data_IF_981617301101
#
_entry.id   IF_981617301101
#
_cell.length_a   1.000
_cell.length_b   1.000
_cell.length_c   1.000
_cell.angle_alpha   90.00
_cell.angle_beta   90.00
_cell.angle_gamma   90.00
#
_symmetry.space_group_name_H-M   'P 1'
#
loop_
_entity.id
_entity.type
_entity.pdbx_description
1 polymer ?
#
# COMPACT_ATOMS: atom_id res chain seq x y z
N UNK A 1 36.35 2.31 23.93
CA UNK A 1 34.93 2.13 23.94
C UNK A 1 34.76 2.91 22.53
N UNK A 2 33.77 2.01 21.48
CA UNK A 2 33.48 3.08 20.62
C UNK A 2 31.64 3.17 20.63
N UNK A 3 31.01 4.21 20.33
CA UNK A 3 29.77 4.59 19.89
C UNK A 3 29.87 4.51 18.50
N UNK A 4 29.04 3.74 17.96
CA UNK A 4 28.76 3.46 16.79
C UNK A 4 26.84 3.38 16.98
N UNK A 5 25.84 4.04 16.24
CA UNK A 5 24.87 4.70 16.00
C UNK A 5 23.79 3.30 15.87
N UNK A 6 22.97 3.32 16.97
CA UNK A 6 21.44 2.85 16.30
C UNK A 6 21.47 2.96 14.94
N UNK A 7 20.63 1.98 14.12
CA UNK A 7 18.86 1.99 14.34
C UNK A 7 18.54 0.91 14.52
N UNK A 8 18.26 0.55 15.50
CA UNK A 8 16.72 -0.73 16.20
C UNK A 8 16.65 -1.08 15.04
N UNK A 9 16.55 -2.12 14.89
CA UNK A 9 15.77 -2.93 13.81
C UNK A 9 14.45 -2.55 13.29
N UNK A 10 14.08 -2.28 11.86
CA UNK A 10 13.03 -1.40 11.47
C UNK A 10 11.65 -3.13 11.74
N UNK A 11 11.04 -2.76 12.12
CA UNK A 11 10.25 -3.48 12.93
C UNK A 11 10.10 -5.08 13.02
N UNK A 12 10.28 -6.22 13.89
CA UNK A 12 9.93 -7.65 12.97
C UNK A 12 8.64 -7.52 12.29
N UNK A 13 8.22 -7.30 11.46
CA UNK A 13 6.83 -7.42 11.33
C UNK A 13 6.25 -9.01 10.87
N UNK A 14 5.65 -9.37 11.76
CA UNK A 14 5.21 -10.26 11.47
C UNK A 14 4.19 -10.63 10.83
N UNK A 15 4.11 -10.83 9.85
CA UNK A 15 3.17 -11.03 8.69
C UNK A 15 2.87 -12.20 7.85
N UNK A 16 2.53 -13.18 9.05
CA UNK A 16 2.21 -14.70 9.07
C UNK A 16 1.30 -14.89 8.27
N UNK A 17 0.35 -14.79 7.91
CA UNK A 17 -0.98 -14.42 7.15
C UNK A 17 -1.83 -14.07 5.73
N UNK A 18 -0.71 -13.48 5.12
CA UNK A 18 -0.72 -13.11 3.52
C UNK A 18 0.46 -14.29 2.75
N UNK A 19 0.17 -14.95 1.69
CA UNK A 19 -0.07 -15.41 0.47
C UNK A 19 1.67 -14.76 -0.04
N UNK A 20 2.55 -15.69 -0.31
CA UNK A 20 3.92 -14.96 -1.24
C UNK A 20 3.33 -13.98 -2.17
N UNK A 21 2.47 -14.74 -2.82
CA UNK A 21 2.04 -14.80 -4.34
C UNK A 21 1.35 -13.47 -4.47
N UNK A 22 0.20 -13.07 -3.46
CA UNK A 22 -0.74 -11.98 -3.60
C UNK A 22 0.62 -10.55 -3.22
N UNK A 23 1.54 -10.95 -2.18
CA UNK A 23 2.30 -9.77 -1.86
C UNK A 23 3.52 -9.56 -3.51
N UNK A 24 4.09 -10.60 -4.09
CA UNK A 24 4.54 -10.26 -5.46
C UNK A 24 3.68 -9.56 -5.79
N UNK A 25 2.34 -10.10 -6.67
CA UNK A 25 1.77 -9.06 -7.52
C UNK A 25 1.28 -8.08 -7.10
N UNK A 26 0.82 -7.65 -5.94
CA UNK A 26 0.22 -6.84 -5.81
C UNK A 26 1.47 -5.36 -4.99
N UNK A 27 2.66 -5.74 -4.77
CA UNK A 27 4.04 -5.05 -4.42
C UNK A 27 4.32 -4.41 -6.17
N UNK A 28 4.48 -5.13 -7.26
CA UNK A 28 5.10 -4.90 -8.41
C UNK A 28 3.95 -5.69 -9.32
N UNK A 29 3.13 -4.10 -9.82
CA UNK A 29 2.04 -4.07 -10.63
C UNK A 29 0.48 -4.37 -10.57
N UNK A 30 0.09 -4.90 -9.43
CA UNK A 30 -1.08 -5.23 -8.91
C UNK A 30 -1.41 -3.68 -8.01
N UNK A 31 -0.65 -3.17 -7.26
CA UNK A 31 -0.70 -2.14 -6.36
C UNK A 31 -1.62 -1.37 -6.52
N UNK A 32 -2.27 -0.48 -7.72
CA UNK A 32 -3.29 0.29 -8.46
C UNK A 32 -4.92 -0.35 -7.96
N UNK A 33 -4.80 -2.06 -8.59
CA UNK A 33 -6.02 -2.84 -7.90
C UNK A 33 -6.41 -2.36 -6.52
N UNK A 34 -5.13 -3.16 -5.68
CA UNK A 34 -5.83 -2.98 -4.32
C UNK A 34 -5.83 -1.79 -3.52
N UNK A 35 -5.32 -0.55 -3.85
CA UNK A 35 -5.76 0.72 -3.38
C UNK A 35 -7.02 0.97 -4.12
N UNK A 36 -7.27 0.96 -4.89
CA UNK A 36 -8.64 0.89 -5.90
C UNK A 36 -9.48 0.20 -5.00
N UNK A 37 -9.76 -0.72 -4.36
CA UNK A 37 -10.69 -1.93 -3.62
C UNK A 37 -10.34 -1.57 -2.51
N UNK A 38 -9.77 -0.65 -1.70
CA UNK A 38 -9.70 -0.20 -0.30
C UNK A 38 -10.04 1.08 -0.38
N UNK A 39 -10.17 2.39 -1.41
CA UNK A 39 -10.53 3.03 -1.53
C UNK A 39 -12.31 2.99 -1.46
N UNK A 40 -12.61 1.48 -2.59
CA UNK A 40 -14.18 1.91 -2.56
C UNK A 40 -14.60 0.96 -1.44
N UNK A 41 -13.96 0.26 -0.61
CA UNK A 41 -14.67 -0.42 0.88
C UNK A 41 -14.95 0.68 1.77
N UNK A 42 -13.63 1.45 2.21
CA UNK A 42 -13.19 2.67 2.94
C UNK A 42 -13.60 4.22 2.76
N UNK A 43 -13.37 4.49 1.62
CA UNK A 43 -13.70 6.00 1.04
C UNK A 43 -12.20 6.96 1.40
N UNK A 44 -11.07 6.05 1.91
CA UNK A 44 -9.52 6.30 2.19
C UNK A 44 -8.92 7.25 0.97
N UNK A 45 -9.03 7.98 0.65
CA UNK A 45 -8.00 8.91 -0.74
C UNK A 45 -6.63 8.10 -1.42
N UNK A 46 -6.47 7.40 -2.68
CA UNK A 46 -5.65 6.82 -2.78
C UNK A 46 -4.44 8.26 -2.93
N UNK A 47 -3.17 7.20 -3.03
CA UNK A 47 -2.22 8.46 -3.31
C UNK A 47 -1.19 7.43 -4.07
N UNK A 48 -0.12 8.30 -4.64
CA UNK A 48 0.57 7.10 -5.42
C UNK A 48 2.05 7.83 -5.93
N UNK A 49 3.20 7.17 -5.64
CA UNK A 49 4.38 7.67 -6.57
C UNK A 49 4.48 7.33 -7.80
N UNK A 50 4.78 8.67 -8.21
CA UNK A 50 5.17 8.69 -9.87
C UNK A 50 6.32 9.46 -10.50
N UNK A 51 6.87 7.91 -10.89
CA UNK A 51 8.13 8.65 -11.94
C UNK A 51 7.83 8.89 -13.36
N UNK A 52 8.14 10.24 -13.98
CA UNK A 52 8.17 10.96 -15.14
C UNK A 52 6.24 10.33 -15.21
N UNK A 53 5.92 9.52 -15.88
CA UNK A 53 4.69 9.11 -16.26
C UNK A 53 4.12 7.63 -15.90
N UNK A 54 4.96 7.09 -15.14
CA UNK A 54 4.95 5.78 -14.62
C UNK A 54 4.69 5.96 -12.88
N UNK A 55 3.62 5.20 -13.23
CA UNK A 55 2.95 4.68 -11.90
C UNK A 55 4.05 3.63 -11.18
N UNK A 56 4.80 3.82 -10.47
CA UNK A 56 6.09 3.51 -9.33
C UNK A 56 4.87 2.66 -8.24
N UNK A 57 3.71 3.37 -7.39
CA UNK A 57 3.11 2.28 -5.98
C UNK A 57 1.78 2.97 -5.93
N UNK A 58 1.23 2.82 -5.33
CA UNK A 58 -0.23 3.24 -4.67
C UNK A 58 -0.71 2.16 -3.56
N UNK A 59 -1.08 3.52 -2.91
CA UNK A 59 -1.69 3.35 -1.57
C UNK A 59 -3.17 3.91 -1.13
N UNK A 60 -3.82 3.45 0.17
CA UNK A 60 -4.79 4.46 0.63
C UNK A 60 -4.24 5.30 1.51
N UNK A 61 -4.54 6.50 2.44
CA UNK A 61 -4.35 6.95 3.86
C UNK A 61 -5.57 6.61 4.38
N UNK A 62 -5.77 5.90 5.97
CA UNK A 62 -6.34 6.39 6.80
C UNK A 62 -6.89 7.74 7.36
N UNK A 63 -7.51 8.08 7.74
CA UNK A 63 -8.03 9.19 8.74
C UNK A 63 -6.62 9.46 9.92
N UNK A 64 -6.18 8.57 10.11
CA UNK A 64 -5.01 9.15 11.10
C UNK A 64 -3.61 9.46 10.46
N UNK A 65 -3.68 9.33 9.36
CA UNK A 65 -2.72 9.65 8.49
C UNK A 65 -1.47 8.62 7.99
N UNK A 66 -2.15 7.44 8.44
CA UNK A 66 -1.00 6.39 7.69
C UNK A 66 -1.37 5.63 6.50
N UNK A 67 -0.18 5.28 5.95
CA UNK A 67 -0.48 5.12 4.76
C UNK A 67 -0.85 3.29 4.65
N UNK A 68 -1.90 2.47 3.67
CA UNK A 68 -1.79 1.16 3.98
C UNK A 68 -1.50 0.67 2.32
N UNK A 69 -1.03 -0.49 2.48
CA UNK A 69 -0.95 -1.29 1.20
C UNK A 69 -0.62 -2.42 1.14
N UNK A 70 -0.28 -3.43 0.43
CA UNK A 70 -0.61 -4.58 0.47
C UNK A 70 0.62 -5.11 1.72
N UNK A 71 1.50 -4.58 2.03
CA UNK A 71 2.68 -5.16 3.09
C UNK A 71 2.09 -4.49 4.23
N UNK A 72 0.75 -4.09 4.65
CA UNK A 72 0.29 -3.66 6.03
C UNK A 72 0.23 -1.96 5.63
N UNK A 73 0.06 -1.98 7.30
CA UNK A 73 -0.36 -0.57 7.66
C UNK A 73 0.86 0.17 7.69
N UNK A 74 1.64 1.32 7.27
CA UNK A 74 2.60 2.23 7.45
C UNK A 74 2.72 3.63 8.56
N UNK A 75 3.77 3.70 9.37
CA UNK A 75 3.58 5.16 9.92
C UNK A 75 3.69 6.36 9.24
N UNK A 76 3.25 6.79 9.06
CA UNK A 76 3.10 7.93 7.76
C UNK A 76 2.59 7.96 7.06
N UNK A 77 2.07 8.96 5.47
CA UNK A 77 1.40 8.95 4.95
C UNK A 77 1.84 8.72 3.26
N UNK A 78 3.18 7.58 3.60
CA UNK A 78 3.72 7.02 2.34
C UNK A 78 3.69 5.23 2.70
N UNK A 79 3.72 4.95 2.00
CA UNK A 79 3.97 3.19 1.74
C UNK A 79 5.05 2.96 1.00
N UNK A 80 6.56 2.43 1.98
CA UNK A 80 7.70 1.90 0.85
C UNK A 80 7.47 0.48 0.63
N UNK A 81 8.26 0.17 -0.44
CA UNK A 81 8.36 -1.44 -0.78
C UNK A 81 9.88 -1.56 -1.93
N UNK A 82 9.60 -2.63 -1.70
CA UNK A 82 11.09 -2.69 -2.76
C UNK A 82 11.82 -2.10 -3.60
N UNK A 83 10.54 -1.26 -4.23
CA UNK A 83 10.46 -1.24 -5.67
C UNK A 83 9.89 0.38 -5.52
N UNK A 84 9.40 0.87 -4.38
CA UNK A 84 9.09 2.16 -3.89
C UNK A 84 10.30 2.57 -2.56
N UNK A 85 10.40 4.09 -3.12
CA UNK A 85 11.25 5.02 -2.82
C UNK A 85 10.44 6.19 -2.26
N UNK A 86 9.04 5.88 -1.81
CA UNK A 86 8.59 7.41 -1.79
C UNK A 86 8.64 7.82 -0.38
N UNK A 87 8.88 9.02 -0.37
CA UNK A 87 8.97 10.06 0.82
C UNK A 87 8.29 10.86 0.80
N UNK A 88 8.12 11.89 1.93
CA UNK A 88 6.68 12.69 1.89
C UNK A 88 7.26 14.01 0.58
N UNK A 89 8.61 14.26 0.59
CA UNK A 89 8.58 15.00 -0.90
C UNK A 89 8.63 14.37 -2.40
N UNK A 90 8.69 13.23 -2.17
CA UNK A 90 8.25 12.58 -4.02
C UNK A 90 7.32 12.50 -4.22
N UNK A 91 6.93 12.55 -5.16
CA UNK A 91 5.26 13.41 -5.55
C UNK A 91 4.36 12.62 -5.17
N UNK A 92 3.51 13.02 -4.41
CA UNK A 92 2.32 12.70 -3.50
C UNK A 92 1.14 13.12 -4.43
N UNK A 93 0.20 12.39 -5.36
CA UNK A 93 -1.03 12.98 -6.05
C UNK A 93 -2.17 12.20 -5.23
N UNK A 94 -3.31 12.89 -4.89
CA UNK A 94 -4.44 12.45 -5.13
C UNK A 94 -4.95 11.75 -6.10
N UNK A 95 -5.04 10.67 -6.67
CA UNK A 95 -5.45 10.39 -7.95
C UNK A 95 -6.61 9.58 -8.16
N UNK A 96 -7.50 10.36 -8.68
CA UNK A 96 -9.35 10.14 -9.32
C UNK A 96 -9.31 9.70 -9.76
N UNK A 97 -8.41 9.33 -11.10
CA UNK A 97 -8.98 8.51 -12.67
C UNK A 97 -8.93 6.63 -12.67
N UNK A 98 -8.37 6.60 -10.91
CA UNK A 98 -8.50 4.75 -11.24
C UNK A 98 -9.55 4.73 -10.59
N UNK A 99 -10.97 5.83 -10.57
CA UNK A 99 -12.02 5.01 -9.93
C UNK A 99 -13.16 4.37 -10.88
N UNK A 100 -12.72 4.44 -12.12
CA UNK A 100 -13.30 4.38 -13.46
C UNK A 100 -12.72 2.77 -13.91
N UNK A 101 -11.78 1.99 -13.08
CA UNK A 101 -11.34 0.80 -13.47
C UNK A 101 -12.34 -0.08 -13.68
N UNK A 102 -12.83 -0.96 -14.53
CA UNK A 102 -13.70 -1.68 -15.08
C UNK A 102 -13.44 -2.81 -14.17
N UNK A 103 -14.60 -3.67 -13.71
CA UNK A 103 -14.02 -4.66 -13.12
C UNK A 103 -13.10 -6.09 -14.36
N UNK A 104 -12.27 -6.62 -13.42
CA UNK A 104 -10.95 -7.53 -13.84
C UNK A 104 -10.57 -8.48 -12.71
N UNK A 105 -10.38 -9.44 -12.96
CA UNK A 105 -9.51 -10.49 -12.45
C UNK A 105 -9.37 -10.15 -11.13
N UNK A 106 -8.18 -9.25 -11.30
CA UNK A 106 -7.22 -8.75 -10.00
C UNK A 106 -7.68 -7.70 -9.26
N UNK A 107 -9.06 -7.09 -9.64
CA UNK A 107 -9.88 -6.38 -8.72
C UNK A 107 -10.70 -7.18 -7.98
N UNK A 108 -11.43 -8.55 -8.83
CA UNK A 108 -12.41 -9.31 -7.65
C UNK A 108 -11.12 -9.84 -6.44
N UNK A 109 -9.92 -10.60 -7.00
CA UNK A 109 -8.56 -11.10 -6.16
C UNK A 109 -8.41 -10.23 -5.04
N UNK A 110 -7.97 -8.95 -5.81
CA UNK A 110 -7.71 -7.43 -4.26
C UNK A 110 -8.61 -7.35 -3.40
N UNK A 111 -10.51 -7.70 -3.84
CA UNK A 111 -11.35 -7.67 -2.88
C UNK A 111 -11.31 -8.82 -1.71
N UNK A 112 -11.36 -9.78 -2.65
CA UNK A 112 -11.29 -11.30 -1.71
C UNK A 112 -10.22 -10.99 -0.84
N UNK A 113 -9.17 -10.93 -1.10
CA UNK A 113 -7.89 -10.53 -0.08
C UNK A 113 -8.16 -9.50 0.96
N UNK A 114 -8.41 -8.34 0.56
CA UNK A 114 -9.03 -7.49 1.62
C UNK A 114 -9.76 -8.06 2.30
N UNK A 115 -10.91 -8.78 1.72
CA UNK A 115 -12.44 -9.02 3.10
C UNK A 115 -11.98 -10.56 3.97
N UNK A 116 -10.82 -11.46 3.12
CA UNK A 116 -10.43 -12.06 4.20
C UNK A 116 -9.41 -12.30 5.38
N UNK A 117 -8.62 -10.78 5.04
CA UNK A 117 -7.29 -10.32 5.57
C UNK A 117 -7.68 -8.36 6.20
N UNK A 118 -8.78 -8.42 6.89
CA UNK A 118 -9.19 -7.36 7.68
C UNK A 118 -8.41 -6.48 8.10
N UNK A 119 -8.21 -7.17 9.65
CA UNK A 119 -7.41 -6.46 10.33
C UNK A 119 -5.82 -5.83 9.30
N UNK A 120 -5.25 -6.62 8.64
CA UNK A 120 -4.33 -6.12 8.09
C UNK A 120 -4.87 -5.07 7.19
N UNK A 121 -5.56 -4.63 6.75
CA UNK A 121 -6.04 -3.66 6.13
C UNK A 121 -6.62 -2.44 7.03
N UNK A 122 -6.39 -2.47 8.21
CA UNK A 122 -6.88 -1.37 8.90
C UNK A 122 -8.62 -1.46 8.71
N UNK A 123 -9.57 -2.76 8.74
CA UNK A 123 -11.01 -2.26 8.78
C UNK A 123 -11.53 -2.72 9.92
N UNK A 124 -11.15 -3.51 10.82
CA UNK A 124 -11.70 -3.63 12.38
C UNK A 124 -11.67 -2.73 13.35
#
# INVERSE_FOLDING_TARGET
MPISNTVSNVGDWTFADLDDNARTEFVCGGCYYLAVTLHKLTGYPIYAEIDGDDFIHCWVTDPDGNAIDINGIHNGNWAKTPYSSATPKGSILKYHALDTLENTDLLEWARDLVLSHPSHFNLI
#
